data_IF_842085479503
#
_entry.id   IF_842085479503
#
_cell.length_a   1.000
_cell.length_b   1.000
_cell.length_c   1.000
_cell.angle_alpha   90.00
_cell.angle_beta   90.00
_cell.angle_gamma   90.00
#
_symmetry.space_group_name_H-M   'P 1'
#
loop_
_entity.id
_entity.type
_entity.pdbx_description
1 polymer ?
#
# COMPACT_ATOMS: atom_id res chain seq x y z
N UNK A 1 18.09 -24.60 -12.81
CA UNK A 1 16.71 -24.17 -13.52
C UNK A 1 16.73 -23.53 -14.19
N UNK A 2 16.17 -23.33 -15.39
CA UNK A 2 16.05 -22.25 -16.73
C UNK A 2 15.00 -21.19 -16.08
N UNK A 3 15.60 -20.38 -16.33
CA UNK A 3 14.80 -18.96 -16.17
C UNK A 3 13.77 -19.03 -17.10
N UNK A 4 12.45 -18.98 -16.71
CA UNK A 4 11.54 -19.59 -17.55
C UNK A 4 11.10 -18.49 -18.54
N UNK A 5 10.85 -18.48 -20.06
CA UNK A 5 10.19 -17.73 -20.90
C UNK A 5 8.73 -16.86 -20.03
N UNK A 6 8.37 -15.87 -20.70
CA UNK A 6 6.96 -14.87 -20.40
C UNK A 6 5.93 -16.32 -20.90
N UNK A 7 5.45 -16.50 -20.28
CA UNK A 7 3.77 -16.88 -20.37
C UNK A 7 2.47 -16.60 -20.54
N UNK A 8 2.80 -15.17 -20.42
CA UNK A 8 1.07 -14.65 -21.24
C UNK A 8 1.65 -13.52 -21.52
N UNK A 9 0.83 -12.80 -22.72
CA UNK A 9 1.12 -11.55 -23.50
C UNK A 9 -0.02 -10.88 -22.99
N UNK A 10 -0.17 -9.45 -22.75
CA UNK A 10 -1.39 -8.62 -22.24
C UNK A 10 -1.93 -8.24 -23.33
N UNK A 11 -3.16 -8.08 -23.54
CA UNK A 11 -3.78 -7.39 -24.33
C UNK A 11 -4.25 -6.17 -24.07
N UNK A 12 -4.73 -5.19 -24.65
CA UNK A 12 -5.61 -3.82 -23.98
C UNK A 12 -6.96 -4.49 -23.68
N UNK A 13 -7.49 -4.21 -22.38
CA UNK A 13 -8.91 -4.25 -21.92
C UNK A 13 -9.78 -3.16 -22.41
N UNK A 14 -10.91 -3.39 -23.10
CA UNK A 14 -12.09 -2.66 -23.57
C UNK A 14 -12.69 -1.77 -22.31
N UNK A 15 -12.83 -1.94 -21.21
CA UNK A 15 -12.95 -1.33 -20.04
C UNK A 15 -12.31 -0.50 -19.59
N UNK A 16 -12.50 0.24 -19.17
CA UNK A 16 -11.84 1.70 -18.85
C UNK A 16 -11.81 1.56 -17.29
N UNK A 17 -10.39 1.57 -16.55
CA UNK A 17 -10.76 1.71 -14.87
C UNK A 17 -10.04 3.16 -14.30
N UNK A 18 -10.79 3.10 -13.40
CA UNK A 18 -10.32 4.21 -12.71
C UNK A 18 -9.28 4.66 -11.87
N UNK A 19 -8.30 5.42 -11.38
CA UNK A 19 -6.96 5.43 -10.82
C UNK A 19 -7.31 5.93 -9.49
N UNK A 20 -6.48 5.74 -8.63
CA UNK A 20 -6.12 6.52 -7.05
C UNK A 20 -6.77 5.78 -6.03
N UNK A 21 -6.69 5.58 -4.69
CA UNK A 21 -7.02 5.48 -3.71
C UNK A 21 -8.10 5.50 -2.68
N UNK A 22 -8.82 5.27 -2.62
CA UNK A 22 -9.93 5.34 -2.16
C UNK A 22 -9.84 5.35 -0.81
N UNK A 23 -9.55 4.12 0.01
CA UNK A 23 -9.20 4.15 1.35
C UNK A 23 -7.63 3.53 2.22
N UNK A 24 -6.66 3.55 2.79
CA UNK A 24 -6.23 2.87 3.07
C UNK A 24 -5.87 2.77 4.59
N UNK A 25 -5.33 1.29 4.35
CA UNK A 25 -5.57 0.55 6.03
C UNK A 25 -4.34 0.34 6.16
N UNK A 26 -3.85 0.16 8.17
CA UNK A 26 -2.70 -0.15 8.40
C UNK A 26 -2.77 -1.07 9.45
N UNK A 27 -2.29 -2.51 9.12
CA UNK A 27 -1.99 -3.35 10.33
C UNK A 27 -0.49 -3.13 11.22
N UNK A 28 -0.37 -3.27 12.24
CA UNK A 28 0.85 -3.44 12.79
C UNK A 28 1.81 -4.66 12.49
N UNK A 29 2.87 -4.56 11.58
CA UNK A 29 3.70 -5.73 11.61
C UNK A 29 3.92 -6.92 12.03
N UNK A 30 3.83 -6.92 13.20
CA UNK A 30 4.16 -7.82 14.13
C UNK A 30 2.71 -8.81 14.57
N UNK A 31 1.65 -8.20 14.34
CA UNK A 31 0.48 -8.68 14.35
C UNK A 31 0.19 -9.82 14.08
N UNK A 32 0.66 -10.38 12.78
CA UNK A 32 0.06 -11.70 11.65
C UNK A 32 1.64 -12.20 11.26
N UNK A 33 1.59 -13.32 11.53
CA UNK A 33 3.02 -13.98 11.20
C UNK A 33 2.59 -14.61 9.57
N UNK A 34 3.78 -14.42 8.93
CA UNK A 34 3.88 -15.15 7.85
C UNK A 34 2.66 -16.59 7.19
N UNK A 35 2.58 -17.36 7.92
CA UNK A 35 1.27 -18.48 7.81
C UNK A 35 -0.08 -17.93 8.17
N UNK A 36 -0.38 -16.85 8.49
CA UNK A 36 -2.06 -16.04 8.58
C UNK A 36 -1.96 -15.50 7.13
N UNK A 37 -1.41 -15.64 6.27
CA UNK A 37 -1.72 -15.31 4.91
C UNK A 37 -1.10 -16.36 3.58
N UNK A 38 -2.43 -16.53 2.79
CA UNK A 38 -1.64 -17.39 1.59
C UNK A 38 -2.30 -16.73 0.30
N UNK A 39 -1.29 -17.12 -0.45
CA UNK A 39 -1.44 -16.83 -2.01
C UNK A 39 -2.37 -17.77 -2.56
N UNK A 40 -3.40 -17.27 -3.95
CA UNK A 40 -4.11 -18.15 -4.93
C UNK A 40 -3.48 -18.55 -5.17
N UNK A 41 -3.69 -20.61 -5.30
CA UNK A 41 -2.88 -21.61 -6.00
C UNK A 41 -3.24 -21.40 -7.52
N UNK A 42 -3.69 -20.93 -7.94
CA UNK A 42 -4.13 -20.14 -9.46
C UNK A 42 -3.85 -19.09 -9.97
N UNK A 43 -3.10 -18.17 -9.70
CA UNK A 43 -3.21 -16.74 -9.71
C UNK A 43 -2.04 -16.65 -8.50
N UNK A 44 -0.71 -16.68 -9.16
CA UNK A 44 1.09 -15.72 -8.60
C UNK A 44 0.23 -14.29 -8.21
N UNK A 45 1.06 -14.01 -7.34
CA UNK A 45 0.41 -12.39 -6.95
C UNK A 45 -0.63 -11.88 -6.04
N UNK A 46 -1.92 -13.36 -6.07
CA UNK A 46 -3.04 -12.82 -5.31
C UNK A 46 -3.40 -13.66 -4.42
N UNK A 47 -3.67 -12.67 -2.88
CA UNK A 47 -3.89 -12.92 -1.96
C UNK A 47 -4.97 -13.67 -1.92
N UNK A 48 -5.63 -14.85 -1.65
CA UNK A 48 -6.15 -15.69 -1.62
C UNK A 48 -7.23 -15.14 0.20
N UNK A 49 -6.70 -15.73 1.22
CA UNK A 49 -6.93 -15.82 2.47
C UNK A 49 -5.70 -14.83 3.37
N UNK A 50 -6.44 -14.01 4.34
CA UNK A 50 -5.66 -13.26 5.16
C UNK A 50 -6.49 -13.64 6.92
N UNK A 51 -5.54 -13.98 7.61
CA UNK A 51 -6.25 -14.20 8.87
C UNK A 51 -5.91 -13.58 10.09
N UNK A 52 -6.59 -12.44 10.28
CA UNK A 52 -6.49 -11.41 11.45
C UNK A 52 -6.73 -12.15 12.67
N UNK A 53 -6.49 -13.05 12.93
CA UNK A 53 -6.67 -13.84 14.03
C UNK A 53 -7.32 -12.85 15.86
N UNK A 54 -5.95 -11.77 15.74
CA UNK A 54 -6.12 -10.99 16.73
C UNK A 54 -5.95 -9.62 16.72
N UNK A 55 -5.35 -9.20 14.87
CA UNK A 55 -5.07 -8.01 14.75
C UNK A 55 -5.89 -6.98 14.65
N UNK A 56 -5.78 -5.77 14.80
CA UNK A 56 -6.55 -4.85 14.03
C UNK A 56 -6.52 -3.66 12.94
N UNK A 57 -7.61 -4.10 12.22
CA UNK A 57 -6.75 -2.80 10.95
C UNK A 57 -7.74 -1.72 11.06
N UNK A 58 -6.72 -0.95 10.77
CA UNK A 58 -6.66 0.73 11.04
C UNK A 58 -7.40 1.07 9.54
N UNK A 59 -8.34 1.58 9.46
CA UNK A 59 -9.09 2.15 8.52
C UNK A 59 -8.82 3.42 8.34
N UNK A 60 -7.84 4.31 7.15
CA UNK A 60 -7.88 5.71 7.18
C UNK A 60 -8.45 6.26 5.62
N UNK A 61 -9.19 6.89 5.76
CA UNK A 61 -10.19 8.28 4.84
C UNK A 61 -9.50 9.23 4.35
N UNK A 62 -8.93 8.81 3.16
CA UNK A 62 -8.06 10.13 2.42
C UNK A 62 -8.63 10.79 1.54
N UNK A 63 -9.02 11.98 1.37
CA UNK A 63 -8.96 12.93 0.40
C UNK A 63 -8.97 12.57 -1.04
N UNK A 64 -10.00 12.38 -1.94
CA UNK A 64 -9.80 12.23 -3.17
C UNK A 64 -8.87 12.77 -4.33
N UNK A 65 -7.73 11.97 -4.65
CA UNK A 65 -7.01 12.44 -6.11
C UNK A 65 -5.58 12.96 -5.17
N UNK A 66 -5.68 12.73 -3.17
CA UNK A 66 -4.21 13.03 -3.21
C UNK A 66 -3.35 12.02 -2.63
N UNK A 67 -3.84 11.00 -2.64
CA UNK A 67 -2.88 9.91 -2.14
C UNK A 67 -2.63 8.74 -3.37
N UNK A 68 -1.30 8.46 -2.85
CA UNK A 68 -1.02 7.31 -4.12
C UNK A 68 -0.50 6.04 -3.57
N UNK A 69 -0.25 5.31 -4.06
CA UNK A 69 0.68 3.86 -3.35
C UNK A 69 1.01 3.28 -5.19
N UNK A 70 1.89 3.41 -5.10
CA UNK A 70 3.07 3.27 -6.50
C UNK A 70 4.03 1.77 -5.69
N UNK A 71 4.38 1.02 -6.24
CA UNK A 71 5.47 0.07 -6.30
C UNK A 71 6.20 -0.16 -7.64
N UNK A 72 7.65 0.23 -7.15
CA UNK A 72 8.83 -0.10 -8.12
C UNK A 72 9.65 -0.66 -8.29
N UNK A 73 9.51 -1.54 -9.41
CA UNK A 73 10.54 -2.34 -9.61
C UNK A 73 12.53 -2.14 -10.03
N UNK A 74 13.19 -2.58 -8.97
CA UNK A 74 14.65 -2.19 -9.43
C UNK A 74 14.91 -3.48 -9.40
N UNK A 75 16.20 -3.32 -10.50
CA UNK A 75 17.03 -4.31 -10.64
C UNK A 75 18.17 -4.04 -11.36
N UNK A 76 19.68 -5.11 -10.92
CA UNK A 76 20.61 -4.74 -11.49
C UNK A 76 20.92 -6.28 -11.87
N UNK A 77 21.39 -6.19 -13.61
CA UNK A 77 21.96 -7.42 -13.94
C UNK A 77 23.71 -7.50 -13.67
N UNK A 78 24.13 -6.95 -13.37
CA UNK A 78 25.77 -6.95 -12.89
C UNK A 78 25.50 -8.05 -11.22
N UNK A 79 24.70 -7.31 -10.43
CA UNK A 79 24.40 -7.78 -8.91
C UNK A 79 23.74 -9.11 -9.04
N UNK A 80 23.16 -9.05 -9.93
CA UNK A 80 21.87 -9.80 -10.06
C UNK A 80 20.86 -10.37 -9.04
N UNK A 81 20.35 -8.76 -8.92
CA UNK A 81 19.38 -8.53 -7.68
C UNK A 81 18.18 -8.04 -8.54
N UNK A 82 17.23 -8.21 -7.84
CA UNK A 82 15.80 -7.77 -8.03
C UNK A 82 15.21 -7.60 -7.35
N UNK A 83 14.02 -6.36 -6.77
CA UNK A 83 13.54 -5.98 -5.32
C UNK A 83 12.53 -5.25 -5.60
N UNK A 84 11.54 -5.21 -4.99
CA UNK A 84 10.54 -4.11 -5.18
C UNK A 84 10.47 -3.10 -3.95
N UNK A 85 10.14 -1.51 -4.05
CA UNK A 85 9.93 -0.65 -4.05
C UNK A 85 8.76 -0.16 -3.85
N UNK A 86 7.49 -0.69 -2.74
CA UNK A 86 6.44 0.11 -2.62
C UNK A 86 6.66 1.57 -1.72
N UNK A 87 6.22 2.43 -1.89
CA UNK A 87 5.78 3.58 -2.16
C UNK A 87 4.54 4.21 -1.80
N UNK A 88 3.82 4.69 -0.35
CA UNK A 88 2.38 5.49 -0.35
C UNK A 88 2.93 7.01 -0.25
N UNK A 89 2.17 7.65 -0.55
CA UNK A 89 1.91 8.49 -0.17
C UNK A 89 0.42 9.28 -0.07
N UNK A 90 0.19 9.30 1.53
CA UNK A 90 -1.11 9.52 2.45
C UNK A 90 -0.98 10.92 2.48
N UNK A 91 -2.36 11.83 2.19
CA UNK A 91 -2.57 13.04 2.74
C UNK A 91 -3.69 12.91 3.96
N UNK A 92 -3.48 13.24 4.53
CA UNK A 92 -4.67 13.67 5.66
C UNK A 92 -5.03 14.76 5.55
N UNK A 93 -5.83 15.28 5.49
CA UNK A 93 -6.33 16.66 6.20
C UNK A 93 -7.15 16.75 7.54
N UNK A 94 -7.03 18.02 7.96
CA UNK A 94 -7.59 18.60 9.56
C UNK A 94 -6.08 17.94 10.26
N UNK A 95 -5.47 19.49 11.30
CA UNK A 95 -4.75 19.08 12.02
C UNK A 95 -5.41 18.00 13.42
N UNK A 96 -5.14 17.41 14.32
CA UNK A 96 -5.85 16.68 15.38
C UNK A 96 -4.95 16.19 15.77
N UNK A 97 -5.00 16.28 17.39
CA UNK A 97 -4.15 16.05 18.63
C UNK A 97 -4.17 14.71 18.46
N UNK A 98 -5.51 14.05 18.23
CA UNK A 98 -5.65 12.69 18.42
C UNK A 98 -4.74 11.73 16.84
N UNK A 99 -4.61 12.67 15.81
CA UNK A 99 -3.98 12.46 14.35
C UNK A 99 -2.46 12.47 14.65
N UNK A 100 -1.80 12.97 15.36
CA UNK A 100 -0.71 13.88 16.01
C UNK A 100 -0.01 12.63 16.80
N UNK A 101 -0.79 12.11 17.94
CA UNK A 101 -0.03 10.48 18.57
C UNK A 101 0.01 9.35 17.67
N UNK A 102 -1.24 9.59 16.93
CA UNK A 102 -1.37 8.22 15.58
C UNK A 102 0.13 8.02 15.04
N UNK A 103 0.17 9.37 14.33
CA UNK A 103 1.45 9.16 13.53
C UNK A 103 2.60 9.32 13.71
N UNK A 104 2.69 9.85 15.42
CA UNK A 104 4.00 9.48 16.47
C UNK A 104 3.76 7.84 16.57
N UNK A 105 2.96 6.87 17.03
CA UNK A 105 3.18 5.93 17.15
C UNK A 105 3.41 4.88 15.42
N UNK A 106 2.72 5.14 14.38
CA UNK A 106 3.00 4.84 13.13
C UNK A 106 4.51 5.41 12.60
N UNK A 107 5.06 6.32 13.22
CA UNK A 107 7.02 6.61 12.98
C UNK A 107 7.69 5.71 13.39
N UNK A 108 7.14 4.84 14.66
CA UNK A 108 7.85 4.16 15.64
C UNK A 108 7.77 2.67 15.29
N UNK A 109 6.62 2.14 14.20
CA UNK A 109 6.04 0.90 14.13
C UNK A 109 6.24 0.52 12.74
N UNK A 110 6.91 -0.93 12.39
CA UNK A 110 6.39 -1.24 11.21
C UNK A 110 4.66 -1.19 11.04
N UNK A 111 5.04 -1.39 9.70
CA UNK A 111 3.41 -1.56 9.30
C UNK A 111 2.85 -2.16 7.91
N UNK A 112 1.88 -2.79 7.60
CA UNK A 112 1.51 -3.60 6.60
C UNK A 112 0.52 -3.20 5.82
N UNK A 113 0.35 -2.13 4.73
CA UNK A 113 -0.83 -1.25 4.43
C UNK A 113 -1.13 -1.88 3.13
N UNK A 114 -3.06 -1.33 3.10
CA UNK A 114 -3.43 -2.26 2.05
C UNK A 114 -4.27 -0.96 1.55
N UNK A 115 -4.04 -0.62 0.51
CA UNK A 115 -4.82 0.27 -0.47
C UNK A 115 -5.96 -0.49 -1.22
N UNK A 116 -6.99 -0.07 -0.71
CA UNK A 116 -7.83 -0.06 -1.89
C UNK A 116 -8.43 1.30 -2.70
N UNK A 117 -8.13 0.23 -3.80
CA UNK A 117 -8.46 1.55 -5.40
C UNK A 117 -9.55 1.57 -5.29
N UNK A 118 -9.80 3.02 -6.38
CA UNK A 118 -11.10 3.53 -6.99
C UNK A 118 -11.11 2.35 -8.37
N UNK A 119 -10.31 1.79 -8.59
CA UNK A 119 -10.47 0.53 -9.45
C UNK A 119 -11.17 -0.69 -9.25
N UNK A 120 -12.40 -1.55 -9.94
CA UNK A 120 -13.06 -2.35 -9.44
C UNK A 120 -12.96 -3.63 -10.37
N UNK A 121 -12.88 -4.72 -9.89
CA UNK A 121 -12.47 -6.18 -10.82
C UNK A 121 -13.68 -6.38 -11.51
N UNK A 122 -13.65 -6.41 -13.14
CA UNK A 122 -14.05 -6.30 -14.11
C UNK A 122 -14.98 -7.33 -14.06
N UNK A 123 -14.65 -8.57 -13.19
CA UNK A 123 -15.41 -9.86 -13.86
C UNK A 123 -16.50 -10.00 -12.11
N UNK A 124 -15.67 -9.30 -11.46
CA UNK A 124 -16.91 -9.54 -10.00
C UNK A 124 -17.39 -8.01 -9.23
N UNK A 125 -16.89 -7.08 -9.93
CA UNK A 125 -17.06 -5.93 -9.39
C UNK A 125 -16.80 -5.35 -8.10
N UNK A 126 -15.91 -6.31 -7.43
CA UNK A 126 -15.00 -5.54 -6.25
C UNK A 126 -14.25 -4.64 -6.36
N UNK A 127 -13.92 -4.22 -4.71
CA UNK A 127 -12.90 -3.25 -5.11
C UNK A 127 -11.50 -4.11 -5.31
N UNK A 128 -9.96 -3.08 -5.88
CA UNK A 128 -9.38 -4.11 -5.92
C UNK A 128 -8.21 -3.39 -4.87
N UNK A 129 -7.32 -4.11 -3.97
CA UNK A 129 -7.07 -3.86 -2.98
C UNK A 129 -5.54 -4.52 -2.98
N UNK A 130 -4.40 -3.14 -2.88
CA UNK A 130 -2.99 -3.62 -3.42
C UNK A 130 -2.38 -4.12 -1.57
N UNK A 131 -1.74 -4.94 -1.26
CA UNK A 131 -1.30 -5.23 -0.36
C UNK A 131 0.17 -4.98 -0.34
N UNK A 132 1.23 -4.26 0.32
CA UNK A 132 2.14 -3.70 0.11
C UNK A 132 3.07 -3.70 1.96
N UNK A 133 3.97 -4.23 1.80
CA UNK A 133 5.35 -4.41 2.58
C UNK A 133 4.63 -5.91 3.65
N UNK A 134 4.74 -7.14 2.72
CA UNK A 134 3.56 -7.78 3.15
C UNK A 134 4.94 -9.23 4.02
N UNK A 135 5.80 -8.96 3.53
CA UNK A 135 6.81 -9.49 3.85
C UNK A 135 8.01 -9.08 4.77
N UNK A 136 8.68 -7.62 4.05
CA UNK A 136 9.46 -7.09 5.11
C UNK A 136 8.67 -5.70 6.03
N UNK A 137 7.42 -5.44 5.86
CA UNK A 137 6.78 -4.16 6.35
C UNK A 137 7.21 -2.80 5.65
N UNK A 138 6.26 -2.13 5.99
CA UNK A 138 6.98 -0.43 5.35
C UNK A 138 7.12 -0.05 7.02
N UNK A 139 7.99 1.19 6.71
CA UNK A 139 8.16 2.49 7.62
C UNK A 139 7.69 3.43 7.27
N UNK A 140 7.57 5.18 7.99
CA UNK A 140 7.11 6.16 8.11
C UNK A 140 8.76 6.57 7.93
N UNK A 141 9.34 7.14 6.63
CA UNK A 141 10.45 8.05 7.10
C UNK A 141 10.46 9.48 6.53
N UNK A 142 8.76 9.67 5.95
CA UNK A 142 9.11 11.34 5.99
C UNK A 142 7.58 11.42 6.81
N UNK A 143 7.57 12.98 7.32
CA UNK A 143 5.93 13.36 7.49
C UNK A 143 5.85 14.68 7.53
N UNK A 144 5.31 15.57 7.11
CA UNK A 144 4.78 16.82 7.34
C UNK A 144 3.76 17.31 7.58
N UNK A 145 3.65 18.08 9.00
CA UNK A 145 2.20 18.69 9.29
C UNK A 145 2.14 20.61 8.53
N UNK A 146 1.19 20.40 7.74
CA UNK A 146 1.31 21.98 7.45
C UNK A 146 -0.34 22.62 7.94
N UNK A 147 0.02 23.76 8.23
CA UNK A 147 -1.29 24.68 8.48
C UNK A 147 -1.72 25.37 7.50
N UNK A 148 -1.13 25.20 6.51
CA UNK A 148 -1.59 26.61 5.47
C UNK A 148 -1.21 27.80 5.71
N UNK A 149 -1.05 28.65 4.76
CA UNK A 149 -1.09 30.10 4.86
C UNK A 149 -2.43 31.01 4.80
N UNK A 150 -3.15 30.44 3.58
CA UNK A 150 -4.23 31.24 3.31
C UNK A 150 -5.33 30.30 3.35
N UNK A 151 -6.59 31.02 3.83
CA UNK A 151 -7.74 30.57 4.13
C UNK A 151 -8.54 29.70 2.94
N UNK A 152 -7.61 29.27 1.75
CA UNK A 152 -8.08 27.83 0.93
C UNK A 152 -6.70 27.35 1.05
N UNK A 153 -5.80 26.92 1.26
CA UNK A 153 -4.89 26.54 1.44
C UNK A 153 -5.22 24.86 2.66
N UNK A 154 -4.64 23.77 2.36
CA UNK A 154 -4.94 22.68 3.00
C UNK A 154 -4.12 22.79 4.10
N UNK A 155 -5.03 22.72 5.08
CA UNK A 155 -4.22 22.32 6.77
C UNK A 155 -4.06 21.07 7.21
N UNK A 156 -3.35 20.18 7.31
CA UNK A 156 -3.08 18.44 7.48
C UNK A 156 -1.88 17.80 7.33
N UNK A 157 -1.82 16.66 7.11
CA UNK A 157 -0.51 15.92 6.97
C UNK A 157 -0.08 15.23 5.65
N UNK A 158 1.28 14.96 5.20
CA UNK A 158 1.55 14.57 4.04
C UNK A 158 2.48 13.61 5.12
N UNK A 159 2.04 12.15 4.87
CA UNK A 159 2.60 11.30 5.44
C UNK A 159 3.58 9.97 4.18
N UNK A 160 5.02 10.05 4.31
CA UNK A 160 5.21 9.12 3.28
C UNK A 160 5.83 7.63 3.91
N UNK A 161 5.27 6.25 3.29
CA UNK A 161 5.73 5.29 3.55
C UNK A 161 6.19 4.63 2.41
N UNK A 162 7.75 3.77 2.99
CA UNK A 162 8.33 3.18 2.02
C UNK A 162 9.09 2.00 2.55
N UNK A 163 8.96 0.94 1.70
CA UNK A 163 9.67 -0.62 1.91
C UNK A 163 10.44 -1.67 0.97
N UNK A 164 11.07 -2.13 0.88
CA UNK A 164 11.75 -2.59 0.20
C UNK A 164 11.62 -4.25 0.36
N UNK A 165 11.02 -5.00 -0.79
CA UNK A 165 10.20 -6.29 -0.87
C UNK A 165 11.15 -6.85 -1.74
N UNK A 166 11.37 -8.61 -1.11
CA UNK A 166 12.01 -9.40 -2.81
C UNK A 166 11.20 -10.14 -3.42
N UNK A 167 9.62 -9.68 -3.07
CA UNK A 167 9.05 -10.81 -3.81
C UNK A 167 7.30 -9.34 -4.08
#
# INVERSE_FOLDING_TARGET
MACTALTKGRGLDCNRISGGVKFIYFSVYDDFARTDWAYSSGTEGEIDTINFQTSTIYRYTVPRGSTTANETLTGSTENGTLFYNPVVNMVLNRLTKEDQNQIKLLGQTQVRIFAQLNATHSATGNDVIICLGMHNGMSMNAGTADSGAAFGDRNGYTLNFDGLEAQ
#
